data_IF_533258918015
#
_entry.id   IF_533258918015
#
_cell.length_a   1.000
_cell.length_b   1.000
_cell.length_c   1.000
_cell.angle_alpha   90.00
_cell.angle_beta   90.00
_cell.angle_gamma   90.00
#
_symmetry.space_group_name_H-M   'P 1'
#
loop_
_entity.id
_entity.type
_entity.pdbx_description
1 polymer ?
#
# COMPACT_ATOMS: atom_id res chain seq x y z
N UNK A 1 7.36 -11.62 -1.58
CA UNK A 1 8.05 -12.84 -0.63
C UNK A 1 9.67 -12.28 -0.79
N UNK A 2 9.55 -11.67 -1.90
CA UNK A 2 11.51 -11.55 -1.73
C UNK A 2 11.96 -10.09 -1.04
N UNK A 3 10.92 -9.24 -0.83
CA UNK A 3 11.11 -8.02 -0.03
C UNK A 3 11.42 -8.47 1.83
N UNK A 4 10.37 -8.84 2.22
CA UNK A 4 10.05 -9.83 3.58
C UNK A 4 11.72 -10.78 4.15
N UNK A 5 12.01 -11.35 2.99
CA UNK A 5 13.23 -12.75 3.00
C UNK A 5 14.73 -11.75 3.11
N UNK A 6 14.33 -10.20 2.07
CA UNK A 6 15.73 -9.88 2.30
C UNK A 6 15.82 -8.79 3.47
N UNK A 7 14.72 -8.55 3.81
CA UNK A 7 14.54 -8.00 5.52
C UNK A 7 15.44 -8.78 6.39
N UNK A 8 14.43 -9.49 6.56
CA UNK A 8 14.73 -10.79 7.37
C UNK A 8 16.57 -11.07 7.53
N UNK A 9 16.83 -11.66 6.36
CA UNK A 9 18.04 -11.91 5.96
C UNK A 9 19.47 -10.63 6.69
N UNK A 10 18.70 -9.93 6.22
CA UNK A 10 19.32 -8.59 6.59
C UNK A 10 19.54 -7.87 8.16
N UNK A 11 18.22 -8.05 8.50
CA UNK A 11 18.12 -7.84 9.89
C UNK A 11 18.68 -9.07 10.77
N UNK A 12 19.39 -10.21 10.96
CA UNK A 12 20.00 -10.59 11.02
C UNK A 12 21.78 -10.36 10.64
N UNK A 13 22.07 -10.16 9.64
CA UNK A 13 23.36 -9.77 9.43
C UNK A 13 23.62 -8.47 10.54
N UNK A 14 22.95 -7.49 10.55
CA UNK A 14 23.43 -6.43 11.64
C UNK A 14 22.86 -6.17 12.76
N UNK A 15 22.29 -7.95 13.36
CA UNK A 15 21.95 -7.86 14.65
C UNK A 15 20.42 -7.01 15.36
N UNK A 16 20.20 -6.36 14.04
CA UNK A 16 18.53 -5.59 14.78
C UNK A 16 17.35 -6.56 14.98
N UNK A 17 16.50 -6.59 15.34
CA UNK A 17 15.04 -7.22 15.46
C UNK A 17 14.24 -6.81 14.34
N UNK A 18 13.53 -7.81 14.07
CA UNK A 18 13.33 -7.48 12.72
C UNK A 18 12.24 -6.46 12.33
N UNK A 19 11.48 -6.41 13.07
CA UNK A 19 10.51 -5.04 13.34
C UNK A 19 11.35 -3.81 13.77
N UNK A 20 12.07 -3.50 14.14
CA UNK A 20 12.84 -2.55 14.11
C UNK A 20 13.21 -2.01 12.41
N UNK A 21 13.76 -3.05 12.19
CA UNK A 21 14.34 -2.77 10.58
C UNK A 21 13.07 -2.53 9.96
N UNK A 22 11.90 -3.32 9.83
CA UNK A 22 11.25 -2.90 9.28
C UNK A 22 9.98 -2.07 9.25
N UNK A 23 9.96 -1.50 10.56
CA UNK A 23 9.45 -0.25 10.92
C UNK A 23 10.21 1.02 10.50
N UNK A 24 11.62 0.93 10.32
CA UNK A 24 12.52 2.08 9.68
C UNK A 24 11.94 2.31 8.65
N UNK A 25 12.31 0.71 7.59
CA UNK A 25 12.23 1.15 6.21
C UNK A 25 10.75 1.44 6.11
N UNK A 26 9.49 1.00 6.36
CA UNK A 26 8.39 1.48 6.06
C UNK A 26 7.86 2.61 6.42
N UNK A 27 8.70 3.58 7.21
CA UNK A 27 8.87 5.23 6.95
C UNK A 27 8.91 5.93 5.47
N UNK A 28 9.36 5.20 4.71
CA UNK A 28 9.82 5.93 3.62
C UNK A 28 9.28 5.18 2.39
N UNK A 29 8.53 3.82 2.14
CA UNK A 29 7.82 3.87 1.29
C UNK A 29 7.08 4.25 0.86
N UNK A 30 6.06 4.65 1.50
CA UNK A 30 5.03 5.47 0.49
C UNK A 30 5.37 6.39 -0.08
N UNK A 31 6.66 7.17 0.65
CA UNK A 31 7.13 8.52 -0.58
C UNK A 31 7.84 7.69 -1.99
N UNK A 32 8.66 6.59 -1.86
CA UNK A 32 9.13 6.17 -3.11
C UNK A 32 7.54 5.51 -3.61
N UNK A 33 6.43 5.17 -3.66
CA UNK A 33 5.82 4.96 -4.21
C UNK A 33 4.57 6.38 -4.84
N UNK A 34 4.56 7.49 -4.08
CA UNK A 34 4.07 8.32 -4.58
C UNK A 34 4.60 8.87 -5.91
N UNK A 35 6.34 8.92 -5.91
CA UNK A 35 6.72 9.41 -7.05
C UNK A 35 6.74 8.03 -8.11
N UNK A 36 6.44 6.69 -7.98
CA UNK A 36 6.47 5.81 -8.69
C UNK A 36 4.83 6.16 -9.48
N UNK A 37 3.72 6.60 -8.65
CA UNK A 37 2.67 6.34 -9.35
C UNK A 37 2.78 8.05 -10.30
N UNK A 38 3.35 8.84 -9.62
CA UNK A 38 3.61 9.83 -10.48
C UNK A 38 4.31 9.76 -11.85
N UNK A 39 5.19 9.23 -11.89
CA UNK A 39 5.62 8.64 -12.85
C UNK A 39 4.93 7.69 -13.95
N UNK A 40 3.80 6.24 -13.45
CA UNK A 40 2.99 6.33 -13.88
C UNK A 40 2.25 6.70 -15.08
N UNK A 41 1.55 8.06 -13.82
CA UNK A 41 0.31 9.50 -14.75
C UNK A 41 1.34 10.02 -15.49
N UNK A 42 2.73 10.65 -15.91
CA UNK A 42 3.67 11.48 -16.92
C UNK A 42 3.49 10.25 -17.91
N UNK A 43 3.73 8.85 -17.60
CA UNK A 43 4.18 8.23 -18.58
C UNK A 43 2.54 7.86 -19.28
N UNK A 44 1.28 8.08 -18.56
CA UNK A 44 -0.08 7.63 -19.07
C UNK A 44 -0.65 6.42 -19.27
N UNK A 45 -0.03 5.72 -18.14
CA UNK A 45 -0.03 3.96 -17.75
C UNK A 45 -0.68 3.66 -16.27
N UNK A 46 -1.34 2.35 -16.66
CA UNK A 46 -1.64 2.26 -15.63
C UNK A 46 -3.10 3.12 -14.77
N UNK A 47 -3.51 4.03 -16.10
CA UNK A 47 -4.57 4.66 -15.43
C UNK A 47 -5.97 3.88 -15.29
N UNK A 48 -7.18 4.46 -14.52
CA UNK A 48 -8.70 3.45 -14.21
C UNK A 48 -9.64 3.74 -15.64
N UNK A 49 -10.89 3.25 -14.66
CA UNK A 49 -11.85 2.65 -15.43
C UNK A 49 -12.63 3.80 -16.03
N UNK A 50 -13.09 3.70 -17.19
CA UNK A 50 -13.97 4.92 -17.89
C UNK A 50 -14.79 5.95 -17.23
N UNK A 51 -14.62 6.78 -17.20
CA UNK A 51 -15.73 7.70 -16.51
C UNK A 51 -16.48 9.21 -16.69
N UNK A 52 -17.81 9.39 -16.79
CA UNK A 52 -18.28 10.73 -16.83
C UNK A 52 -17.84 11.82 -15.99
N UNK A 53 -17.51 11.60 -15.03
CA UNK A 53 -17.22 12.37 -13.57
C UNK A 53 -16.14 13.90 -14.42
N UNK A 54 -16.37 14.62 -13.74
CA UNK A 54 -15.43 16.21 -14.17
C UNK A 54 -14.18 15.78 -14.25
N UNK A 55 -13.89 14.95 -13.39
CA UNK A 55 -12.08 14.73 -13.10
C UNK A 55 -11.73 13.77 -13.81
N UNK A 56 -12.46 13.09 -15.17
CA UNK A 56 -12.18 12.32 -15.59
C UNK A 56 -11.20 12.78 -16.62
N UNK A 57 -9.70 12.09 -17.10
CA UNK A 57 -8.73 12.52 -18.24
C UNK A 57 -8.68 11.76 -19.10
N UNK A 58 -8.17 12.46 -20.52
CA UNK A 58 -7.83 11.88 -21.48
C UNK A 58 -6.27 10.89 -21.28
N UNK A 59 -6.58 9.64 -22.14
CA UNK A 59 -5.21 8.71 -21.66
C UNK A 59 -4.64 8.74 -22.97
N UNK A 60 -3.68 9.15 -23.95
CA UNK A 60 -3.20 9.21 -25.03
C UNK A 60 -2.65 7.62 -25.50
N UNK A 61 -2.60 6.65 -24.58
CA UNK A 61 -1.78 5.48 -24.31
C UNK A 61 -3.00 4.55 -24.52
N UNK A 62 -3.95 4.81 -24.10
CA UNK A 62 -5.16 4.06 -23.67
C UNK A 62 -5.74 3.35 -25.61
N UNK A 63 -5.38 4.57 -26.25
CA UNK A 63 -5.94 4.29 -27.78
C UNK A 63 -7.68 4.74 -27.75
N UNK A 64 -8.26 5.02 -27.14
CA UNK A 64 -9.34 5.45 -27.20
C UNK A 64 -9.89 7.05 -26.77
N UNK A 65 -11.31 7.57 -27.16
CA UNK A 65 -11.46 9.22 -26.92
C UNK A 65 -12.06 9.04 -25.18
N UNK A 66 -11.43 8.23 -24.68
CA UNK A 66 -13.12 8.07 -23.48
C UNK A 66 -12.19 8.75 -22.08
N UNK A 67 -13.05 9.21 -21.50
CA UNK A 67 -12.40 9.85 -19.99
C UNK A 67 -12.05 8.89 -18.87
N UNK A 68 -11.24 8.56 -18.50
CA UNK A 68 -10.98 7.21 -17.30
C UNK A 68 -10.71 8.32 -16.21
N UNK A 69 -10.90 7.51 -14.85
CA UNK A 69 -10.25 8.21 -13.55
C UNK A 69 -8.40 8.15 -13.78
N UNK A 70 -7.81 9.60 -13.25
CA UNK A 70 -6.30 9.16 -13.11
C UNK A 70 -6.42 8.32 -11.95
N UNK A 71 -6.38 7.05 -11.62
CA UNK A 71 -6.02 6.25 -10.58
C UNK A 71 -4.48 6.52 -9.81
N UNK A 72 -3.80 6.60 -10.72
CA UNK A 72 -2.32 7.10 -10.25
C UNK A 72 -2.42 8.17 -9.31
N UNK A 73 -3.13 9.27 -9.92
CA UNK A 73 -3.42 10.00 -8.73
C UNK A 73 -3.85 9.92 -7.09
N UNK A 74 -4.88 9.26 -7.46
CA UNK A 74 -5.47 8.75 -6.13
C UNK A 74 -4.78 7.96 -5.36
N UNK A 75 -3.83 6.86 -6.22
CA UNK A 75 -3.16 6.52 -5.67
C UNK A 75 -1.86 7.02 -4.68
N UNK A 76 -1.17 8.34 -5.84
CA UNK A 76 -0.39 8.65 -5.40
C UNK A 76 -0.32 9.40 -3.84
N UNK A 77 -2.12 9.98 -3.92
CA UNK A 77 -2.44 10.81 -2.75
C UNK A 77 -2.83 10.24 -1.44
N UNK A 78 -3.25 9.03 -1.36
CA UNK A 78 -3.67 8.06 -0.42
C UNK A 78 -3.13 7.02 0.11
N UNK A 79 -1.98 6.39 -0.73
CA UNK A 79 -1.14 4.84 -0.77
C UNK A 79 0.44 5.37 -0.68
N UNK A 80 0.25 7.23 -1.15
CA UNK A 80 1.60 7.96 -1.10
C UNK A 80 1.87 8.69 -0.11
N UNK A 81 1.41 10.07 -0.38
CA UNK A 81 1.08 11.60 0.69
C UNK A 81 0.58 10.70 2.08
N UNK A 82 -0.71 10.86 2.25
CA UNK A 82 -1.74 10.61 3.07
C UNK A 82 -0.93 9.12 4.09
N UNK A 83 -0.78 8.17 3.73
CA UNK A 83 -0.11 6.76 4.55
C UNK A 83 1.34 7.52 4.76
N UNK A 84 1.78 8.19 3.95
CA UNK A 84 3.23 8.67 4.99
C UNK A 84 2.91 9.67 6.15
N UNK A 85 2.17 10.32 6.13
CA UNK A 85 2.04 11.10 6.88
C UNK A 85 1.48 10.28 8.16
N UNK A 86 0.28 9.68 7.90
CA UNK A 86 0.20 8.99 9.15
C UNK A 86 1.08 7.83 9.51
N UNK A 87 2.05 7.67 9.06
CA UNK A 87 2.84 6.18 9.77
C UNK A 87 3.80 7.41 10.64
N UNK A 88 4.43 8.44 9.49
CA UNK A 88 5.55 9.68 10.71
C UNK A 88 4.72 10.30 11.42
N UNK A 89 3.52 10.41 11.89
CA UNK A 89 2.78 11.18 13.11
C UNK A 89 2.87 10.19 14.05
N UNK A 90 2.71 9.12 13.68
CA UNK A 90 2.92 7.82 14.93
C UNK A 90 4.26 7.48 15.11
N UNK A 91 4.89 7.79 14.40
CA UNK A 91 6.62 7.03 14.39
C UNK A 91 6.98 7.49 15.99
N UNK A 92 6.27 8.00 17.01
CA UNK A 92 6.44 8.42 18.99
C UNK A 92 6.17 7.61 19.29
N UNK A 93 5.55 6.02 19.19
CA UNK A 93 5.03 5.11 19.41
C UNK A 93 6.22 4.10 19.57
N UNK A 94 6.87 4.02 20.53
CA UNK A 94 8.18 2.96 20.94
C UNK A 94 7.77 1.52 20.69
N UNK A 95 6.93 0.86 19.67
CA UNK A 95 6.13 -0.40 19.47
C UNK A 95 7.05 -0.69 18.51
N UNK A 96 7.57 -2.11 18.78
CA UNK A 96 7.96 -3.08 17.70
C UNK A 96 7.18 -2.84 16.77
N UNK A 97 7.16 -2.86 15.69
CA UNK A 97 5.75 -3.57 14.33
C UNK A 97 4.73 -2.68 14.25
N UNK A 98 5.10 -1.46 15.03
CA UNK A 98 4.21 -0.63 14.46
C UNK A 98 3.57 0.19 13.29
N UNK A 99 4.57 0.55 13.03
CA UNK A 99 4.85 1.65 11.75
C UNK A 99 4.88 0.54 10.57
N UNK A 100 4.94 -0.97 10.39
CA UNK A 100 4.92 -2.36 9.39
C UNK A 100 3.69 -2.23 9.92
N UNK A 101 2.84 -2.32 10.73
CA UNK A 101 1.61 -2.70 10.83
C UNK A 101 1.04 -1.94 10.44
N UNK A 102 0.90 -0.46 10.89
CA UNK A 102 0.32 0.73 10.48
C UNK A 102 0.04 1.20 8.18
N UNK A 103 1.18 0.35 7.70
CA UNK A 103 1.91 0.56 6.34
C UNK A 103 0.80 -0.89 5.82
N UNK A 104 0.66 -1.94 6.39
CA UNK A 104 0.49 -2.77 5.99
C UNK A 104 -1.21 -2.76 5.84
N UNK A 105 -1.58 -2.86 7.23
CA UNK A 105 -3.05 -1.93 7.40
C UNK A 105 -3.48 -0.95 6.09
N UNK A 106 -2.77 0.26 6.57
CA UNK A 106 -3.33 1.38 5.86
C UNK A 106 -3.08 1.39 4.21
N UNK A 107 -2.70 0.79 3.51
CA UNK A 107 -2.22 0.41 2.43
C UNK A 107 -3.37 -0.37 1.79
N UNK A 108 -3.93 -1.28 2.49
CA UNK A 108 -4.79 -2.78 2.51
C UNK A 108 -6.12 -2.05 2.33
N UNK A 109 -6.24 -0.71 3.71
CA UNK A 109 -7.47 -0.20 3.39
C UNK A 109 -7.65 0.41 2.33
N UNK A 110 -6.69 1.69 1.90
CA UNK A 110 -7.21 2.31 1.18
C UNK A 110 -6.89 1.99 -0.44
N UNK A 111 -5.88 1.04 -0.67
CA UNK A 111 -5.91 0.16 -1.96
C UNK A 111 -7.47 -0.44 -2.35
N UNK A 112 -8.44 -0.93 -1.13
CA UNK A 112 -9.30 -1.77 -1.38
C UNK A 112 -10.41 -0.66 -1.52
N UNK A 113 -10.20 0.59 -1.09
CA UNK A 113 -11.26 1.54 -1.79
C UNK A 113 -10.78 2.06 -3.57
N UNK A 114 -9.47 2.67 -3.78
CA UNK A 114 -9.23 2.90 -4.73
C UNK A 114 -9.26 1.63 -6.04
N UNK A 115 -9.56 -0.04 -5.69
CA UNK A 115 -10.11 -0.48 -6.46
C UNK A 115 -11.15 -0.33 -7.49
N UNK A 116 -11.70 0.02 -7.03
CA UNK A 116 -13.16 0.55 -7.40
C UNK A 116 -12.96 1.48 -8.92
N UNK A 117 -12.46 2.26 -8.65
CA UNK A 117 -11.97 3.13 -9.40
C UNK A 117 -11.12 2.80 -10.81
N UNK A 118 -10.59 1.75 -10.33
CA UNK A 118 -9.06 1.18 -11.40
C UNK A 118 -9.71 0.09 -12.47
N UNK A 119 -9.07 -0.08 -13.38
CA UNK A 119 -9.53 -1.18 -14.31
C UNK A 119 -9.04 -2.51 -14.11
N UNK A 120 -10.02 -3.29 -13.66
CA UNK A 120 -9.85 -5.10 -13.34
C UNK A 120 -9.26 -5.55 -14.35
N UNK A 121 -8.10 -6.19 -13.79
CA UNK A 121 -7.45 -7.33 -14.36
C UNK A 121 -8.58 -8.07 -15.46
N UNK A 122 -8.26 -8.25 -16.90
CA UNK A 122 -9.08 -8.47 -18.06
C UNK A 122 -9.37 -10.19 -17.40
N UNK A 123 -8.61 -11.10 -16.51
CA UNK A 123 -8.00 -12.16 -16.83
C UNK A 123 -8.90 -12.60 -15.54
N UNK A 124 -9.30 -12.08 -14.36
CA UNK A 124 -9.64 -12.93 -13.34
C UNK A 124 -11.25 -12.36 -12.76
N UNK A 125 -11.40 -11.52 -13.42
CA UNK A 125 -13.33 -11.17 -12.98
C UNK A 125 -13.50 -10.70 -11.34
N UNK A 126 -14.84 -10.87 -11.45
CA UNK A 126 -15.27 -11.13 -9.54
C UNK A 126 -15.16 -12.38 -9.28
N UNK A 127 -14.49 -12.87 -8.06
CA UNK A 127 -14.27 -13.94 -7.70
C UNK A 127 -15.02 -14.37 -6.34
N UNK A 128 -15.60 -13.77 -5.70
CA UNK A 128 -16.57 -13.81 -4.30
C UNK A 128 -16.71 -12.61 -4.04
N UNK A 129 -18.41 -12.93 -3.01
CA UNK A 129 -19.13 -11.81 -2.98
C UNK A 129 -19.42 -10.25 -4.19
N UNK A 130 -19.03 -10.30 -5.09
CA UNK A 130 -18.43 -9.93 -6.23
C UNK A 130 -17.24 -8.61 -5.87
N UNK A 131 -16.48 -9.11 -5.15
CA UNK A 131 -14.63 -8.63 -4.97
C UNK A 131 -14.20 -9.00 -5.95
N UNK A 132 -13.12 -8.28 -6.42
CA UNK A 132 -12.06 -8.49 -7.14
C UNK A 132 -11.03 -9.11 -6.30
N UNK A 133 -10.03 -9.93 -7.31
CA UNK A 133 -8.47 -10.86 -6.01
C UNK A 133 -7.77 -9.45 -5.72
N UNK A 134 -7.58 -8.29 -6.10
CA UNK A 134 -7.42 -7.24 -5.64
C UNK A 134 -8.10 -6.65 -4.34
N UNK A 135 -9.60 -6.75 -4.20
CA UNK A 135 -9.61 -6.68 -2.67
C UNK A 135 -9.67 -7.55 -1.69
N UNK A 136 -9.31 -8.62 -2.33
CA UNK A 136 -9.58 -9.79 -1.40
C UNK A 136 -8.03 -9.98 -0.99
N UNK A 137 -6.93 -9.64 -1.68
CA UNK A 137 -5.59 -9.25 -1.28
C UNK A 137 -5.67 -8.47 -0.25
N UNK A 138 -6.45 -7.34 -0.53
CA UNK A 138 -6.31 -6.13 0.15
C UNK A 138 -6.91 -6.85 1.79
N UNK A 139 -7.99 -7.50 1.63
CA UNK A 139 -8.66 -7.52 3.27
C UNK A 139 -7.46 -8.62 3.64
N UNK A 140 -6.99 -9.73 3.23
CA UNK A 140 -5.91 -10.41 3.64
C UNK A 140 -4.58 -9.61 4.04
N UNK A 141 -4.27 -8.37 3.49
CA UNK A 141 -3.11 -7.32 3.95
C UNK A 141 -3.75 -6.69 5.37
N UNK A 142 -4.99 -6.44 5.15
CA UNK A 142 -5.27 -5.46 6.67
C UNK A 142 -5.37 -6.50 8.02
N UNK A 143 -6.06 -7.91 7.64
CA UNK A 143 -5.92 -8.95 8.61
C UNK A 143 -3.92 -9.28 9.18
N UNK A 144 -3.00 -9.32 8.27
CA UNK A 144 -1.72 -9.26 8.18
C UNK A 144 -1.43 -7.75 8.99
N UNK A 145 -1.63 -6.46 8.77
CA UNK A 145 -0.85 -5.64 9.55
C UNK A 145 -1.66 -5.89 11.05
N UNK A 146 -2.90 -5.51 11.19
CA UNK A 146 -3.60 -5.86 12.86
C UNK A 146 -2.12 -7.59 13.16
N UNK A 147 -2.21 -8.37 12.91
CA UNK A 147 -1.37 -9.43 13.16
C UNK A 147 0.12 -8.99 13.44
N UNK A 148 0.68 -8.32 12.78
CA UNK A 148 1.99 -7.41 12.70
C UNK A 148 1.65 -6.92 14.30
N UNK A 149 0.88 -5.60 14.44
CA UNK A 149 0.25 -4.61 15.50
C UNK A 149 0.61 -6.08 16.73
N UNK A 150 -0.37 -7.03 16.81
CA UNK A 150 -0.55 -8.25 17.97
C UNK A 150 0.92 -8.35 18.03
N UNK A 151 1.39 -9.15 17.42
CA UNK A 151 3.18 -9.66 17.02
C UNK A 151 3.59 -8.46 18.21
N UNK A 152 4.03 -7.51 17.25
CA UNK A 152 4.97 -6.13 17.84
C UNK A 152 4.86 -5.83 19.61
N UNK A 153 3.48 -5.80 19.82
CA UNK A 153 3.32 -5.78 20.94
C UNK A 153 3.91 -6.58 22.34
N UNK A 154 3.82 -7.57 21.67
CA UNK A 154 4.12 -9.27 22.63
C UNK A 154 5.35 -8.75 22.90
N UNK A 155 6.31 -8.31 21.46
CA UNK A 155 7.69 -8.50 21.48
C UNK A 155 8.16 -7.41 22.74
N UNK A 156 7.66 -5.85 22.25
CA UNK A 156 7.64 -5.24 23.08
C UNK A 156 7.57 -5.12 24.61
N UNK A 157 6.46 -5.92 24.70
CA UNK A 157 6.44 -6.46 26.61
C UNK A 157 7.74 -7.07 26.77
N UNK A 158 8.14 -8.18 26.25
CA UNK A 158 9.36 -8.62 26.36
C UNK A 158 10.45 -8.12 26.30
N UNK A 159 10.66 -7.07 25.88
CA UNK A 159 11.73 -6.26 25.62
C UNK A 159 12.17 -5.59 27.25
N UNK A 160 10.56 -5.10 27.28
CA UNK A 160 10.69 -4.48 28.81
C UNK A 160 10.78 -5.45 29.96
N UNK A 161 11.09 -6.30 30.21
CA UNK A 161 11.02 -7.40 31.36
C UNK A 161 12.43 -7.78 31.38
#
# INVERSE_FOLDING_TARGET
>A
IGVVTAIWLFSRKVKLHLFELADFLTAAIPLGYFFGRIGNFINGELYGRTTEASIGMYFPNAGDNVLRHPSQLYEALFEGIILYYVINSFNKHNKLGFNSGTYVFGYGLVRFFIEYFREPDAHLGFILFDLSMGQLLCIAMMLSGIYIWYVGNQETAKAQT
#
